data_IF_763649884232
#
_entry.id   IF_763649884232
#
_cell.length_a   1.000
_cell.length_b   1.000
_cell.length_c   1.000
_cell.angle_alpha   90.00
_cell.angle_beta   90.00
_cell.angle_gamma   90.00
#
_symmetry.space_group_name_H-M   'P 1'
#
loop_
_entity.id
_entity.type
_entity.pdbx_description
1 polymer ?
#
# COMPACT_ATOMS: atom_id res chain seq x y z
N UNK A 1 9.52 -6.87 -27.02
CA UNK A 1 9.86 -5.72 -26.57
C UNK A 1 7.99 -5.17 -26.52
N UNK A 2 7.67 -5.44 -25.20
CA UNK A 2 6.10 -4.76 -25.06
C UNK A 2 5.74 -3.63 -25.34
N UNK A 3 5.13 -3.21 -26.54
CA UNK A 3 4.46 -1.77 -26.92
C UNK A 3 3.70 -1.99 -26.23
N UNK A 4 2.91 -0.56 -25.34
CA UNK A 4 1.58 -0.49 -24.70
C UNK A 4 1.37 1.43 -25.53
N UNK A 5 0.03 0.88 -25.70
CA UNK A 5 -0.35 1.99 -26.76
C UNK A 5 -1.46 3.29 -25.96
N UNK A 6 -1.46 2.68 -24.73
CA UNK A 6 -1.85 3.74 -23.63
C UNK A 6 -1.63 3.09 -21.99
N UNK A 7 -1.22 3.99 -21.39
CA UNK A 7 -1.12 4.51 -19.85
C UNK A 7 -1.57 2.67 -19.03
N UNK A 8 -2.87 3.13 -19.34
CA UNK A 8 -3.92 2.32 -18.77
C UNK A 8 -3.77 0.67 -19.05
N UNK A 9 -3.42 0.55 -19.98
CA UNK A 9 -3.10 -1.01 -20.59
C UNK A 9 -1.74 -1.10 -20.06
N UNK A 10 -0.40 -0.59 -20.09
CA UNK A 10 0.27 -0.91 -19.52
C UNK A 10 0.50 -1.33 -18.02
N UNK A 11 -1.02 -0.26 -17.02
CA UNK A 11 -0.56 -0.41 -15.74
C UNK A 11 -1.58 -1.58 -15.13
N UNK A 12 -2.79 -2.23 -16.46
CA UNK A 12 -3.47 -3.37 -16.02
C UNK A 12 -2.37 -4.19 -16.82
N UNK A 13 -1.66 -4.81 -17.18
CA UNK A 13 -0.91 -5.80 -16.99
C UNK A 13 -0.23 -5.38 -16.60
N UNK A 14 0.84 -4.82 -15.88
CA UNK A 14 1.65 -4.79 -14.88
C UNK A 14 1.11 -5.65 -13.10
N UNK A 15 -0.11 -4.76 -13.03
CA UNK A 15 -1.00 -5.15 -12.09
C UNK A 15 -1.55 -6.70 -12.30
N UNK A 16 -1.86 -7.29 -13.06
CA UNK A 16 -2.06 -8.38 -13.64
C UNK A 16 -0.43 -9.42 -13.61
N UNK A 17 0.27 -8.88 -14.05
CA UNK A 17 1.20 -9.72 -13.28
C UNK A 17 1.39 -9.59 -11.96
N UNK A 18 0.81 -8.38 -11.03
CA UNK A 18 1.37 -8.75 -10.14
C UNK A 18 0.15 -9.50 -9.25
N UNK A 19 -1.37 -9.16 -9.78
CA UNK A 19 -2.74 -9.96 -8.82
C UNK A 19 -3.21 -10.82 -9.47
N UNK A 20 -2.68 -12.00 -10.36
CA UNK A 20 -2.87 -12.97 -11.18
C UNK A 20 -2.67 -14.24 -10.35
N UNK A 21 -3.43 -14.91 -10.34
CA UNK A 21 -3.64 -16.45 -9.65
C UNK A 21 -2.10 -17.69 -9.73
N UNK A 22 -0.64 -16.47 -9.98
CA UNK A 22 0.51 -17.23 -9.34
C UNK A 22 0.58 -17.13 -8.21
N UNK A 23 0.27 -18.24 -7.34
CA UNK A 23 0.24 -18.54 -6.33
C UNK A 23 1.47 -18.95 -5.40
N UNK A 24 2.21 -17.99 -4.88
CA UNK A 24 3.20 -18.21 -4.17
C UNK A 24 4.52 -19.20 -5.18
N UNK A 25 4.77 -18.36 -5.98
CA UNK A 25 5.71 -18.51 -7.14
C UNK A 25 7.02 -17.55 -6.34
N UNK A 26 7.95 -17.50 -5.66
CA UNK A 26 9.13 -16.64 -5.19
C UNK A 26 10.14 -15.71 -6.00
N UNK A 27 9.38 -16.43 -7.51
CA UNK A 27 10.55 -15.63 -8.91
C UNK A 27 9.10 -15.83 -9.72
N UNK A 28 9.68 -14.27 -10.42
CA UNK A 28 8.65 -14.04 -11.64
C UNK A 28 8.56 -14.81 -12.84
N UNK A 29 7.83 -15.49 -13.38
CA UNK A 29 8.20 -16.03 -15.06
C UNK A 29 8.89 -15.37 -15.38
N UNK A 30 10.39 -16.10 -16.00
CA UNK A 30 11.62 -15.15 -17.07
C UNK A 30 11.12 -14.73 -18.30
N UNK A 31 10.14 -15.43 -18.78
CA UNK A 31 9.70 -14.45 -19.73
C UNK A 31 8.85 -13.07 -19.91
N UNK A 32 8.65 -12.37 -18.38
CA UNK A 32 8.36 -11.36 -18.04
C UNK A 32 9.57 -10.37 -17.37
N UNK A 33 10.34 -10.76 -17.60
CA UNK A 33 11.42 -10.18 -16.56
C UNK A 33 11.77 -9.36 -18.04
N UNK A 34 12.22 -9.37 -18.73
CA UNK A 34 12.66 -8.53 -20.05
C UNK A 34 11.75 -6.88 -20.17
N UNK A 35 10.25 -7.41 -19.43
CA UNK A 35 9.31 -6.49 -19.81
C UNK A 35 9.75 -5.21 -18.39
N UNK A 36 10.03 -6.12 -17.01
CA UNK A 36 10.07 -5.36 -15.89
C UNK A 36 11.22 -4.58 -15.63
N UNK A 37 12.27 -5.38 -16.35
CA UNK A 37 13.54 -4.51 -16.63
C UNK A 37 13.63 -3.32 -17.31
N UNK A 38 12.73 -3.44 -18.47
CA UNK A 38 12.18 -1.98 -19.39
C UNK A 38 11.36 -1.35 -18.30
N UNK A 39 10.18 -1.37 -17.62
CA UNK A 39 9.53 -0.81 -17.03
C UNK A 39 10.48 -0.05 -15.81
N UNK A 40 11.72 -0.82 -15.28
CA UNK A 40 12.31 0.15 -14.47
C UNK A 40 13.69 1.03 -14.86
N UNK A 41 13.87 0.80 -16.37
CA UNK A 41 14.46 1.65 -16.98
C UNK A 41 14.45 2.74 -17.68
N UNK A 42 13.20 2.50 -18.08
CA UNK A 42 12.45 3.87 -18.84
C UNK A 42 11.93 4.33 -17.59
N UNK A 43 10.88 4.06 -16.61
CA UNK A 43 10.17 4.79 -15.47
C UNK A 43 10.59 5.12 -14.19
N UNK A 44 12.06 4.54 -13.31
CA UNK A 44 12.65 4.86 -12.55
C UNK A 44 13.33 6.52 -13.20
N UNK A 45 14.06 6.65 -11.88
CA UNK A 45 14.67 8.14 -12.06
C UNK A 45 15.96 7.56 -12.16
N UNK A 46 16.08 6.88 -11.36
CA UNK A 46 17.62 6.23 -10.89
C UNK A 46 17.55 4.85 -11.23
N UNK A 47 17.52 4.03 -12.55
CA UNK A 47 17.66 2.88 -12.71
C UNK A 47 18.78 2.43 -12.76
N UNK A 48 20.16 2.80 -12.51
CA UNK A 48 21.34 2.47 -12.36
C UNK A 48 21.58 1.91 -11.13
N UNK A 49 21.17 2.91 -9.81
CA UNK A 49 20.93 2.15 -8.53
C UNK A 49 20.51 1.03 -8.05
N UNK A 50 18.85 1.10 -8.97
CA UNK A 50 18.20 -0.43 -8.47
C UNK A 50 18.49 -1.57 -9.16
N UNK A 51 19.20 -1.45 -10.66
CA UNK A 51 19.69 -2.26 -10.96
C UNK A 51 20.83 -3.37 -10.35
N UNK A 52 21.86 -2.21 -10.04
CA UNK A 52 23.52 -1.99 -9.00
C UNK A 52 23.74 -3.47 -10.27
N UNK A 53 24.43 -4.01 -9.36
CA UNK A 53 25.50 -5.12 -9.83
C UNK A 53 24.99 -6.25 -11.64
N UNK A 54 23.93 -5.82 -11.58
CA UNK A 54 22.56 -6.54 -12.46
C UNK A 54 21.78 -7.41 -11.78
N UNK A 55 20.70 -7.57 -12.74
CA UNK A 55 19.38 -8.16 -12.09
C UNK A 55 19.52 -9.66 -12.22
N UNK A 56 19.56 -10.77 -10.82
CA UNK A 56 19.13 -11.97 -11.13
C UNK A 56 17.84 -11.89 -11.29
N UNK A 57 17.17 -11.46 -10.82
CA UNK A 57 15.42 -12.16 -10.83
C UNK A 57 14.57 -11.42 -10.50
N UNK A 58 13.71 -11.06 -10.83
CA UNK A 58 12.53 -10.63 -10.04
C UNK A 58 11.27 -10.92 -9.35
N UNK A 59 10.84 -10.49 -7.91
CA UNK A 59 10.34 -11.09 -6.91
C UNK A 59 8.85 -10.48 -6.99
N UNK A 60 8.12 -10.96 -6.61
CA UNK A 60 6.52 -10.33 -5.92
C UNK A 60 6.58 -10.96 -4.20
N UNK A 61 6.43 -9.53 -3.42
CA UNK A 61 6.71 -9.73 -2.35
C UNK A 61 5.57 -8.70 -1.69
N UNK A 62 5.17 -8.77 -0.42
CA UNK A 62 4.24 -7.59 0.35
C UNK A 62 5.39 -6.92 0.38
N UNK A 63 5.21 -5.98 0.21
CA UNK A 63 5.67 -4.58 0.78
C UNK A 63 6.19 -4.40 2.58
N UNK A 64 7.26 -4.21 2.57
CA UNK A 64 7.29 -3.93 4.33
C UNK A 64 7.18 -2.73 5.19
N UNK A 65 6.75 -1.96 4.62
CA UNK A 65 5.98 -0.99 5.13
C UNK A 65 4.64 -0.95 4.76
N UNK A 66 4.02 -1.42 3.65
CA UNK A 66 2.58 -1.86 3.52
C UNK A 66 1.99 -3.40 2.88
N UNK A 67 1.80 -4.20 3.87
CA UNK A 67 1.90 -5.68 3.94
C UNK A 67 0.62 -5.80 3.30
N UNK A 68 -0.03 -5.19 2.52
CA UNK A 68 -1.03 -5.42 1.61
C UNK A 68 -1.10 -4.87 0.17
N UNK A 69 0.39 -3.90 -0.36
CA UNK A 69 0.28 -3.95 -1.66
C UNK A 69 1.14 -4.21 -2.25
N UNK A 70 1.50 -5.50 -2.42
CA UNK A 70 2.55 -6.49 -3.79
C UNK A 70 3.10 -5.64 -4.37
N UNK A 71 5.08 -5.50 -4.33
CA UNK A 71 5.56 -4.67 -5.43
C UNK A 71 6.10 -5.80 -5.74
N UNK A 72 7.12 -5.56 -7.04
CA UNK A 72 8.10 -6.12 -7.70
C UNK A 72 9.50 -5.67 -7.20
N UNK A 73 9.97 -6.34 -6.77
CA UNK A 73 11.37 -6.90 -6.23
C UNK A 73 12.09 -7.01 -7.16
N UNK A 74 13.28 -6.47 -7.05
CA UNK A 74 14.38 -6.89 -8.41
C UNK A 74 15.89 -7.78 -6.89
N UNK A 75 16.03 -8.97 -7.62
CA UNK A 75 16.58 -9.38 -6.61
C UNK A 75 18.53 -9.38 -8.17
N UNK A 76 19.25 -9.31 -7.07
CA UNK A 76 20.66 -8.61 -7.33
C UNK A 76 21.64 -9.79 -7.75
N UNK A 77 22.19 -9.95 -8.91
CA UNK A 77 23.45 -10.92 -8.89
C UNK A 77 24.51 -10.94 -7.47
N UNK A 78 24.33 -10.09 -6.10
CA UNK A 78 24.94 -10.22 -4.94
C UNK A 78 23.98 -10.65 -3.94
N UNK A 79 22.85 -11.02 -4.52
CA UNK A 79 21.87 -11.14 -3.40
C UNK A 79 21.05 -10.18 -2.90
N UNK A 80 21.51 -8.80 -2.82
CA UNK A 80 20.89 -7.46 -2.69
C UNK A 80 19.79 -7.85 -3.24
N UNK A 81 18.42 -6.65 -2.74
CA UNK A 81 16.99 -6.78 -3.14
C UNK A 81 16.84 -5.48 -3.20
N UNK A 82 15.57 -5.16 -4.11
CA UNK A 82 15.12 -3.61 -3.83
C UNK A 82 13.86 -3.64 -4.63
N UNK A 83 12.82 -3.08 -3.85
CA UNK A 83 11.85 -2.78 -4.69
C UNK A 83 11.61 -1.46 -5.18
N UNK A 84 10.48 -1.57 -6.04
CA UNK A 84 10.44 -0.45 -7.12
C UNK A 84 8.78 -0.10 -7.19
N UNK A 85 8.22 0.82 -7.12
CA UNK A 85 7.20 1.26 -7.15
C UNK A 85 6.49 1.43 -8.71
N UNK A 86 5.93 0.02 -8.97
CA UNK A 86 5.13 -0.18 -10.55
C UNK A 86 4.50 1.24 -11.44
N UNK A 87 3.74 1.66 -10.27
CA UNK A 87 2.73 2.63 -10.43
C UNK A 87 3.46 3.90 -11.20
N UNK A 88 4.40 4.11 -10.18
CA UNK A 88 5.55 5.29 -10.51
C UNK A 88 5.99 5.29 -11.76
N UNK A 89 6.53 4.03 -12.21
CA UNK A 89 7.51 3.71 -13.27
C UNK A 89 6.37 3.85 -14.34
N UNK A 90 5.34 3.71 -14.56
CA UNK A 90 4.24 3.33 -15.30
C UNK A 90 3.93 5.26 -15.55
N UNK A 91 3.52 5.96 -14.74
CA UNK A 91 3.29 6.81 -15.21
C UNK A 91 4.34 8.27 -15.38
N UNK A 92 5.44 7.28 -15.15
CA UNK A 92 6.62 8.24 -15.59
C UNK A 92 6.65 8.08 -17.51
N UNK A 93 6.60 6.99 -17.77
CA UNK A 93 6.36 6.57 -18.93
C UNK A 93 5.31 7.15 -19.72
N UNK A 94 4.10 6.39 -18.84
CA UNK A 94 3.16 7.78 -20.39
C UNK A 94 2.02 7.75 -18.67
N UNK A 95 1.76 9.16 -18.65
CA UNK A 95 1.53 9.43 -17.82
C UNK A 95 -0.18 9.08 -17.63
N UNK A 96 -0.54 8.44 -16.61
CA UNK A 96 -1.78 7.71 -15.80
C UNK A 96 -2.79 8.50 -16.22
N UNK A 97 -4.09 7.79 -15.99
CA UNK A 97 -5.29 8.91 -16.24
C UNK A 97 -5.73 9.32 -14.73
N UNK A 98 -6.37 10.54 -14.52
CA UNK A 98 -6.75 10.59 -13.48
C UNK A 98 -7.38 9.69 -12.35
N UNK A 99 -8.23 9.21 -12.79
CA UNK A 99 -8.45 7.79 -12.03
C UNK A 99 -7.77 6.71 -11.70
N UNK A 100 -6.63 6.69 -12.26
CA UNK A 100 -5.68 5.91 -11.94
C UNK A 100 -4.32 6.19 -11.45
N UNK A 101 -4.55 7.68 -11.20
CA UNK A 101 -3.22 8.70 -10.62
C UNK A 101 -3.97 7.93 -8.83
N UNK A 102 -4.77 8.08 -8.59
CA UNK A 102 -5.47 8.57 -7.18
C UNK A 102 -5.31 7.27 -6.25
N UNK A 103 -5.58 5.92 -7.17
CA UNK A 103 -6.18 4.42 -6.79
C UNK A 103 -5.10 4.25 -5.76
N UNK A 104 -4.00 4.66 -5.05
CA UNK A 104 -2.88 4.82 -4.78
C UNK A 104 -2.60 5.80 -3.84
N UNK A 105 -3.27 6.70 -3.14
CA UNK A 105 -3.48 7.72 -1.91
C UNK A 105 -2.04 8.38 -1.83
N UNK A 106 -1.83 9.51 -2.10
CA UNK A 106 -1.41 10.26 -1.17
C UNK A 106 0.20 9.83 -0.52
N UNK A 107 0.96 9.32 -0.75
CA UNK A 107 2.62 9.60 -0.45
C UNK A 107 2.95 9.39 -1.53
N UNK A 108 3.96 10.17 -2.36
CA UNK A 108 5.30 9.87 -2.90
C UNK A 108 5.72 8.62 -2.44
N UNK A 109 5.52 7.41 -2.79
CA UNK A 109 6.70 6.69 -2.44
C UNK A 109 7.89 6.79 -2.46
N UNK A 110 8.61 7.50 -1.83
CA UNK A 110 9.66 7.85 -1.63
C UNK A 110 10.44 6.36 -1.40
N UNK A 111 10.77 5.81 -2.48
CA UNK A 111 11.72 5.05 -2.79
C UNK A 111 12.99 4.95 -1.39
N UNK A 112 12.86 4.14 -0.33
CA UNK A 112 14.35 4.19 0.33
C UNK A 112 15.55 4.46 -0.22
N UNK A 113 15.82 4.68 -1.55
CA UNK A 113 16.91 5.07 -2.56
C UNK A 113 17.28 6.68 -2.39
N UNK A 114 16.61 7.52 -1.58
CA UNK A 114 16.82 8.76 -1.46
C UNK A 114 17.22 9.08 -0.24
N UNK A 115 17.79 8.51 0.46
CA UNK A 115 18.55 8.84 1.41
C UNK A 115 19.99 9.48 1.59
N UNK A 116 20.43 8.68 0.86
CA UNK A 116 22.09 8.83 0.92
C UNK A 116 22.79 9.21 -0.27
N UNK A 117 22.91 10.55 -0.27
CA UNK A 117 23.80 11.27 -1.26
C UNK A 117 23.86 12.95 -1.23
N UNK A 118 24.81 13.52 -0.38
CA UNK A 118 24.81 15.12 -0.22
C UNK A 118 25.33 15.76 -1.39
N UNK A 119 24.84 17.19 -1.59
CA UNK A 119 25.34 17.81 -2.40
C UNK A 119 25.48 19.05 -1.69
N UNK A 120 27.04 19.80 -2.15
CA UNK A 120 27.11 20.63 -1.94
C UNK A 120 26.69 22.00 -2.37
N UNK A 121 26.14 23.12 -1.04
CA UNK A 121 26.86 24.41 -0.89
C UNK A 121 26.73 25.79 -2.62
N UNK A 122 25.84 25.07 -3.65
CA UNK A 122 25.45 26.21 -4.23
C UNK A 122 24.55 25.73 -4.97
N UNK A 123 22.83 26.23 -4.30
CA UNK A 123 21.53 26.49 -3.99
C UNK A 123 20.42 26.93 -3.47
N UNK A 124 20.94 27.65 -2.53
CA UNK A 124 19.92 27.87 -1.07
C UNK A 124 18.98 28.68 -1.49
N UNK A 125 19.14 29.30 -3.08
CA UNK A 125 17.65 30.92 -3.31
C UNK A 125 17.12 29.69 -3.75
N UNK A 126 17.39 29.21 -4.99
CA UNK A 126 16.27 28.42 -5.84
C UNK A 126 15.55 26.99 -5.19
N UNK A 127 16.27 26.63 -4.07
CA UNK A 127 15.75 25.58 -3.00
C UNK A 127 14.78 25.78 -2.05
N UNK A 128 15.04 27.08 -1.61
CA UNK A 128 14.05 28.06 -0.97
C UNK A 128 12.97 28.38 -1.77
N UNK A 129 12.74 28.79 -2.74
CA UNK A 129 11.58 29.20 -3.13
C UNK A 129 10.79 27.89 -3.95
N UNK A 130 11.54 26.91 -4.43
CA UNK A 130 11.11 25.54 -4.47
C UNK A 130 10.67 25.03 -3.40
N UNK A 131 10.98 24.61 -2.17
CA UNK A 131 10.46 24.19 -1.29
C UNK A 131 8.88 25.19 -0.86
N UNK A 132 9.09 26.54 -0.80
CA UNK A 132 8.06 27.06 -0.74
C UNK A 132 6.96 27.07 -1.66
N UNK A 133 7.34 27.25 -2.99
CA UNK A 133 6.30 26.41 -3.57
C UNK A 133 5.27 25.13 -3.10
N UNK A 134 6.57 24.43 -3.13
CA UNK A 134 6.12 23.12 -2.62
C UNK A 134 5.20 22.80 -1.39
N UNK A 135 5.54 23.55 -0.63
CA UNK A 135 4.22 24.17 0.81
C UNK A 135 3.22 24.45 0.39
N UNK A 136 3.40 26.04 -0.37
CA UNK A 136 1.98 26.18 -0.60
C UNK A 136 1.11 25.16 -1.41
N UNK A 137 1.50 24.82 -2.40
CA UNK A 137 1.18 23.51 -3.04
C UNK A 137 0.48 22.34 -2.27
N UNK A 138 1.16 21.71 -1.61
CA UNK A 138 0.47 20.92 -0.25
C UNK A 138 -0.59 21.29 0.90
N UNK A 139 -0.12 22.55 0.87
CA UNK A 139 -1.29 23.03 1.92
C UNK A 139 -2.47 23.66 0.98
N UNK A 140 -2.22 23.88 -0.04
CA UNK A 140 -3.54 24.06 -0.73
C UNK A 140 -4.60 22.61 -1.45
N UNK A 141 -3.63 21.95 -1.51
CA UNK A 141 -4.16 20.10 -1.74
C UNK A 141 -4.48 20.18 -0.02
N UNK A 142 -4.16 20.05 0.82
CA UNK A 142 -4.44 19.79 2.12
C UNK A 142 -5.90 20.70 2.43
N UNK A 143 -6.10 21.99 2.03
CA UNK A 143 -7.28 22.43 2.59
C UNK A 143 -8.79 22.04 0.95
N UNK A 144 -8.18 21.75 0.14
CA UNK A 144 -9.19 20.94 -1.08
C UNK A 144 -9.44 19.50 -0.56
N UNK A 145 -8.66 18.62 0.02
CA UNK A 145 -8.53 17.79 1.03
C UNK A 145 -9.46 17.23 1.82
N UNK A 146 -9.29 18.66 2.63
CA UNK A 146 -9.92 19.03 4.18
C UNK A 146 -11.55 19.39 3.26
N UNK A 147 -11.26 20.20 3.09
CA UNK A 147 -12.91 20.80 2.18
C UNK A 147 -14.03 19.48 1.34
N UNK A 148 -13.22 18.92 0.72
CA UNK A 148 -13.94 17.33 0.24
C UNK A 148 -13.78 16.21 1.04
N UNK A 149 -13.29 15.95 2.55
CA UNK A 149 -13.24 15.61 3.28
C UNK A 149 -14.81 15.20 4.29
N UNK A 150 -15.10 17.23 4.32
CA UNK A 150 -16.58 17.40 4.52
C UNK A 150 -17.68 16.76 4.08
N UNK A 151 -17.70 16.27 3.23
CA UNK A 151 -18.60 15.49 1.98
C UNK A 151 -18.75 13.86 2.25
N UNK A 152 -17.48 13.44 2.54
CA UNK A 152 -16.82 11.90 2.68
C UNK A 152 -16.74 11.67 3.91
N UNK A 153 -16.53 12.53 5.13
CA UNK A 153 -16.81 11.96 6.52
C UNK A 153 -16.62 10.53 6.71
N UNK A 154 -16.32 9.05 6.75
CA UNK A 154 -16.69 7.87 7.67
C UNK A 154 -16.23 8.39 9.41
N UNK A 155 -17.32 7.61 9.35
CA UNK A 155 -17.52 7.81 11.56
C UNK A 155 -17.52 6.09 11.47
N UNK A 156 -16.51 5.39 12.28
CA UNK A 156 -16.34 4.26 13.23
C UNK A 156 -15.98 4.77 14.64
N UNK A 157 -17.19 4.03 15.07
CA UNK A 157 -17.23 4.58 16.60
C UNK A 157 -17.22 5.89 16.91
N UNK A 158 -16.25 6.58 17.62
CA UNK A 158 -16.04 8.01 17.79
C UNK A 158 -15.10 8.83 16.81
N UNK A 159 -14.30 8.11 16.20
CA UNK A 159 -13.26 8.74 15.14
C UNK A 159 -14.24 8.80 14.22
N UNK A 160 -13.87 9.87 13.74
CA UNK A 160 -13.83 10.64 11.83
C UNK A 160 -12.77 10.42 11.18
N UNK A 161 -13.09 9.86 10.26
CA UNK A 161 -11.94 9.35 9.08
C UNK A 161 -12.36 10.63 7.38
N UNK A 162 -11.83 11.27 7.25
CA UNK A 162 -11.93 12.21 5.93
C UNK A 162 -11.87 11.73 4.60
N UNK A 163 -10.87 10.91 4.25
CA UNK A 163 -10.17 10.32 3.21
C UNK A 163 -9.92 8.63 3.92
N UNK A 164 -9.70 7.91 2.40
CA UNK A 164 -9.65 6.68 2.46
C UNK A 164 -8.05 6.30 3.23
N UNK A 165 -7.04 7.35 2.54
CA UNK A 165 -5.72 7.33 3.19
C UNK A 165 -5.13 7.31 4.78
N UNK A 166 -6.40 8.46 5.17
CA UNK A 166 -6.49 8.58 6.57
C UNK A 166 -6.38 7.72 7.38
N UNK A 167 -7.70 6.57 6.88
CA UNK A 167 -8.66 5.58 7.39
C UNK A 167 -7.15 4.34 7.33
N UNK A 168 -6.94 4.12 6.45
CA UNK A 168 -5.58 3.35 5.90
C UNK A 168 -4.44 3.37 7.18
N UNK A 169 -3.97 4.26 7.06
CA UNK A 169 -2.51 4.74 7.89
C UNK A 169 -3.15 4.83 9.65
N UNK A 170 -4.30 5.15 10.03
CA UNK A 170 -5.13 4.33 11.34
C UNK A 170 -4.76 3.15 11.64
N UNK A 171 -5.61 2.37 10.75
CA UNK A 171 -5.77 1.13 10.76
C UNK A 171 -4.28 -0.22 10.64
N UNK A 172 -3.46 0.78 9.96
CA UNK A 172 -1.97 0.06 9.22
C UNK A 172 -1.27 0.66 10.78
N UNK A 173 -1.13 1.21 10.96
CA UNK A 173 -0.68 1.83 12.43
C UNK A 173 -0.92 0.90 13.61
N UNK A 174 -2.04 1.05 13.90
CA UNK A 174 -3.01 -0.24 14.54
C UNK A 174 -2.25 -1.44 14.65
N UNK A 175 -2.42 -2.11 13.74
CA UNK A 175 -2.24 -3.51 12.87
C UNK A 175 -0.47 -3.67 13.69
N UNK A 176 0.15 -2.58 13.11
CA UNK A 176 1.78 -3.04 13.27
C UNK A 176 2.10 -2.74 15.13
N UNK A 177 1.52 -1.78 15.75
CA UNK A 177 2.14 -1.97 17.12
C UNK A 177 1.41 -2.57 17.97
N UNK A 178 0.32 -3.30 17.59
CA UNK A 178 -0.07 -4.51 18.20
C UNK A 178 0.28 -5.69 18.59
N UNK A 179 0.47 -6.25 19.80
CA UNK A 179 1.14 -7.23 19.91
C UNK A 179 0.18 -8.42 19.30
N UNK A 180 1.11 -9.43 18.83
CA UNK A 180 0.71 -10.65 18.64
C UNK A 180 -0.17 -11.92 19.19
N UNK A 181 -0.93 -12.19 18.76
CA UNK A 181 -1.79 -13.05 19.60
C UNK A 181 -2.08 -12.72 20.54
N UNK A 182 -2.62 -11.93 20.86
CA UNK A 182 -2.77 -11.18 22.58
C UNK A 182 -4.29 -10.53 21.76
N UNK A 183 -5.69 -10.38 22.90
CA UNK A 183 -6.45 -9.57 22.60
C UNK A 183 -6.32 -8.09 23.05
N UNK A 184 -6.82 -7.45 21.94
CA UNK A 184 -6.81 -5.96 21.91
C UNK A 184 -7.15 -5.15 23.43
N UNK A 185 -6.84 -4.57 24.43
CA UNK A 185 -7.02 -4.03 25.61
C UNK A 185 -8.08 -3.01 25.07
N UNK A 186 -7.54 -2.16 24.07
CA UNK A 186 -7.57 -0.89 24.25
C UNK A 186 -9.50 -0.62 23.24
N UNK A 187 -10.85 -0.39 24.72
CA UNK A 187 -11.77 -0.38 24.19
C UNK A 187 -12.55 0.35 22.87
N UNK A 188 -11.56 1.51 22.92
CA UNK A 188 -11.63 2.17 21.84
C UNK A 188 -11.40 1.90 20.09
N UNK A 189 -10.36 1.13 20.46
CA UNK A 189 -9.77 0.22 19.21
C UNK A 189 -10.74 -1.06 18.94
N UNK A 190 -11.17 -1.56 20.00
CA UNK A 190 -12.13 -2.35 19.21
C UNK A 190 -13.57 -2.03 19.27
N UNK A 191 -14.26 -0.85 19.41
CA UNK A 191 -15.21 -0.01 18.93
C UNK A 191 -14.66 0.37 17.36
N UNK A 192 -13.79 0.56 16.98
CA UNK A 192 -13.64 1.72 15.67
C UNK A 192 -13.64 0.05 15.05
N UNK A 193 -12.65 -0.78 15.12
CA UNK A 193 -12.79 -2.26 14.33
C UNK A 193 -14.09 -3.31 14.38
N UNK A 194 -14.75 -2.89 15.34
CA UNK A 194 -16.59 -3.61 14.59
C UNK A 194 -16.95 -2.63 14.25
N UNK A 195 -17.21 -1.71 14.09
CA UNK A 195 -17.68 -0.03 13.21
C UNK A 195 -17.01 -0.89 11.92
N UNK A 196 -15.80 -0.77 11.76
CA UNK A 196 -15.35 -1.04 10.00
C UNK A 196 -15.42 -2.52 9.80
N UNK A 197 -15.64 -3.73 10.35
CA UNK A 197 -16.09 -5.08 10.09
C UNK A 197 -17.38 -4.94 9.62
N UNK A 198 -18.33 -4.44 10.45
CA UNK A 198 -19.83 -4.60 10.09
C UNK A 198 -19.88 -3.82 8.97
N UNK A 199 -19.33 -2.78 8.68
CA UNK A 199 -19.49 -1.53 7.41
C UNK A 199 -18.53 -1.74 6.26
N UNK A 200 -17.71 -2.03 6.52
CA UNK A 200 -16.63 -2.70 5.33
C UNK A 200 -16.80 -4.36 4.85
N UNK A 201 -17.31 -5.05 6.06
CA UNK A 201 -17.78 -6.31 5.50
C UNK A 201 -18.98 -7.10 4.66
N UNK A 202 -19.36 -6.75 3.63
CA UNK A 202 -20.96 -7.32 3.25
C UNK A 202 -21.18 -8.53 3.41
N UNK A 203 -20.38 -9.80 4.14
CA UNK A 203 -20.66 -10.86 5.21
C UNK A 203 -19.93 -10.70 6.24
N UNK A 204 -20.18 -9.94 6.90
CA UNK A 204 -19.55 -9.69 8.43
C UNK A 204 -20.86 -10.15 9.04
N UNK A 205 -22.65 -9.75 8.96
CA UNK A 205 -23.26 -10.62 10.00
C UNK A 205 -22.97 -12.11 10.00
N UNK A 206 -22.62 -12.87 8.60
CA UNK A 206 -22.91 -14.49 8.56
C UNK A 206 -21.47 -14.65 9.50
N UNK A 207 -20.06 -13.99 9.15
CA UNK A 207 -19.05 -13.92 10.20
C UNK A 207 -19.08 -13.88 10.89
N UNK A 208 -19.78 -12.60 11.77
CA UNK A 208 -19.92 -12.62 13.37
C UNK A 208 -21.11 -13.59 14.07
N UNK A 209 -21.83 -14.34 13.21
CA UNK A 209 -22.87 -15.05 13.88
C UNK A 209 -23.63 -14.84 15.20
N UNK A 210 -24.04 -15.66 15.82
CA UNK A 210 -24.98 -15.19 16.86
C UNK A 210 -24.48 -14.75 18.14
N UNK A 211 -22.71 -15.53 18.11
CA UNK A 211 -22.06 -15.36 19.44
C UNK A 211 -21.18 -14.06 19.39
N UNK A 212 -21.44 -12.77 18.40
CA UNK A 212 -20.74 -11.55 18.28
C UNK A 212 -19.49 -11.41 18.55
N UNK A 213 -18.83 -10.49 18.24
CA UNK A 213 -17.36 -10.35 18.69
C UNK A 213 -16.86 -10.12 19.88
N UNK A 214 -15.94 -10.88 20.48
CA UNK A 214 -15.70 -10.71 22.31
C UNK A 214 -14.52 -10.16 22.03
N UNK A 215 -13.23 -10.34 21.16
CA UNK A 215 -12.38 -9.39 21.22
C UNK A 215 -11.90 -9.52 19.64
N UNK A 216 -10.83 -8.34 19.97
CA UNK A 216 -10.03 -8.67 18.59
C UNK A 216 -8.72 -9.00 18.97
N UNK A 217 -7.84 -9.85 17.60
CA UNK A 217 -6.52 -10.38 17.50
C UNK A 217 -5.48 -9.85 16.38
N UNK A 218 -3.98 -9.14 16.62
CA UNK A 218 -3.01 -9.42 15.44
C UNK A 218 -2.59 -10.42 15.29
N UNK A 219 -2.86 -11.32 14.32
CA UNK A 219 -1.67 -12.48 13.87
C UNK A 219 -1.01 -12.49 12.89
N UNK A 220 -0.37 -13.72 12.85
CA UNK A 220 0.06 -13.84 11.05
C UNK A 220 -0.79 -14.50 10.41
N UNK A 221 -1.15 -14.24 9.60
CA UNK A 221 -1.54 -15.13 8.47
C UNK A 221 -1.47 -16.23 7.87
N UNK A 222 -1.91 -17.36 8.11
CA UNK A 222 -1.33 -19.14 8.16
C UNK A 222 -1.09 -19.16 6.54
N UNK A 223 -1.95 -18.40 5.76
CA UNK A 223 -1.27 -18.67 4.19
C UNK A 223 -0.04 -17.98 3.41
N UNK A 224 0.54 -17.38 4.28
CA UNK A 224 2.02 -16.40 3.99
C UNK A 224 2.75 -17.00 4.91
N UNK A 225 4.25 -16.85 3.75
CA UNK A 225 5.79 -16.97 4.82
C UNK A 225 5.79 -15.83 5.35
N UNK A 226 5.50 -15.94 6.76
CA UNK A 226 6.50 -15.08 7.83
C UNK A 226 6.05 -13.76 7.74
N UNK A 227 5.40 -12.26 8.62
CA UNK A 227 5.52 -11.43 9.02
C UNK A 227 3.79 -10.68 8.37
N UNK A 228 2.93 -11.25 7.56
CA UNK A 228 1.77 -10.78 7.31
C UNK A 228 0.85 -10.77 7.88
N UNK A 229 0.61 -9.61 8.72
CA UNK A 229 0.21 -9.24 10.30
C UNK A 229 -1.44 -9.16 9.58
N UNK A 230 -2.56 -9.54 9.91
CA UNK A 230 -3.87 -9.87 10.35
C UNK A 230 -4.96 -9.06 11.17
N UNK A 231 -5.85 -8.71 10.89
CA UNK A 231 -6.59 -8.46 12.12
C UNK A 231 -7.94 -9.43 12.39
N UNK A 232 -7.84 -10.43 13.10
CA UNK A 232 -8.61 -11.83 13.54
C UNK A 232 -9.81 -11.37 14.82
N UNK A 233 -11.03 -11.08 14.30
CA UNK A 233 -11.90 -11.04 15.63
C UNK A 233 -12.49 -12.83 16.04
N UNK A 234 -12.52 -12.53 17.75
CA UNK A 234 -12.42 -13.40 18.26
C UNK A 234 -13.94 -13.65 18.65
N UNK A 235 -15.21 -14.71 18.32
CA UNK A 235 -16.10 -14.92 18.76
C UNK A 235 -16.36 -15.49 20.28
N UNK A 236 -17.63 -15.04 20.37
CA UNK A 236 -17.59 -15.63 22.15
C UNK A 236 -17.68 -17.31 22.68
N UNK A 237 -17.43 -17.96 21.41
CA UNK A 237 -16.94 -19.48 21.47
C UNK A 237 -15.93 -19.70 21.39
N UNK A 238 -15.29 -18.64 21.27
CA UNK A 238 -13.71 -18.95 21.19
C UNK A 238 -13.47 -19.29 19.41
N UNK A 239 -14.02 -19.26 18.68
CA UNK A 239 -13.54 -19.59 17.18
C UNK A 239 -13.50 -17.91 16.72
N UNK A 240 -12.32 -17.97 15.86
CA UNK A 240 -11.66 -16.93 15.23
C UNK A 240 -11.76 -16.92 14.05
N UNK A 241 -11.90 -15.88 12.99
CA UNK A 241 -11.70 -15.14 11.58
C UNK A 241 -11.20 -14.07 11.62
N UNK A 242 -10.32 -14.01 10.41
CA UNK A 242 -9.67 -12.75 9.89
C UNK A 242 -10.70 -12.40 8.79
N UNK A 243 -10.48 -10.76 8.69
CA UNK A 243 -11.12 -9.76 7.89
C UNK A 243 -10.05 -8.91 7.43
N UNK A 244 -10.16 -8.42 6.34
CA UNK A 244 -9.31 -7.63 5.53
C UNK A 244 -9.48 -6.32 5.71
N UNK A 245 -8.99 -5.69 6.55
CA UNK A 245 -9.21 -4.25 6.66
C UNK A 245 -9.28 -3.24 5.57
N UNK A 246 -8.37 -3.22 4.76
CA UNK A 246 -8.08 -2.76 3.17
C UNK A 246 -9.36 -2.58 2.41
N UNK A 247 -10.09 -3.99 2.32
CA UNK A 247 -11.11 -3.91 1.80
C UNK A 247 -12.25 -3.12 2.27
N UNK A 248 -12.28 -3.65 4.08
CA UNK A 248 -13.27 -2.38 4.45
C UNK A 248 -13.03 -0.92 4.22
N UNK A 249 -11.95 -0.75 4.08
CA UNK A 249 -11.25 0.79 4.07
C UNK A 249 -11.92 1.54 2.66
N UNK A 250 -11.70 0.24 1.45
CA UNK A 250 -12.14 0.78 -0.49
C UNK A 250 -13.63 0.82 0.07
N UNK A 251 -14.39 -0.16 0.41
CA UNK A 251 -16.17 -0.16 0.32
C UNK A 251 -16.61 1.29 1.19
N UNK A 252 -15.75 1.51 2.49
CA UNK A 252 -16.21 2.79 3.24
C UNK A 252 -16.18 4.46 2.90
N UNK A 253 -15.36 4.22 1.50
CA UNK A 253 -15.14 5.20 0.37
C UNK A 253 -15.30 5.22 -1.02
N UNK A 254 -16.48 4.54 -1.53
CA UNK A 254 -16.87 4.78 -2.72
C UNK A 254 -16.54 5.66 -3.78
#
# INVERSE_FOLDING_TARGET
>A
MMEFTTSREMFQTFKGWMTGSYLNFPVVNQRIVPSLLDLVKKGHPEPHKMIGCGVDSFRVRNDTMCSHFRTFFIVRKDDSTADFCFRTCVNNILPLPEDLKDQGGGVVAVCACHIEGGMGRLRADRVAEELERLTREQNARLDEEERMGRLNTVILGSKKFYYSTHMYRYFYSLLMRSPLNQNLVEKHAHLILLDLLKKGDPESEKKIGSSGVESFQVRIHPAYDSDLRSFYFVRGDGSMEDFCFIKCVIISFP
#
